data_IF_359084296950
#
_entry.id   IF_359084296950
#
_cell.length_a   1.000
_cell.length_b   1.000
_cell.length_c   1.000
_cell.angle_alpha   90.00
_cell.angle_beta   90.00
_cell.angle_gamma   90.00
#
_symmetry.space_group_name_H-M   'P 1'
#
loop_
_entity.id
_entity.type
_entity.pdbx_description
1 polymer ?
#
# COMPACT_ATOMS: atom_id res chain seq x y z
N UNK A 1 -4.37 74.73 6.98
CA UNK A 1 -2.85 74.45 6.23
C UNK A 1 -2.22 73.07 7.14
N UNK A 2 -2.56 72.00 6.69
CA UNK A 2 -2.36 70.67 7.46
C UNK A 2 -2.71 69.59 8.31
N UNK A 3 -4.20 69.25 8.03
CA UNK A 3 -5.15 67.76 8.85
C UNK A 3 -5.64 67.36 8.21
N UNK A 4 -5.36 67.42 6.76
CA UNK A 4 -6.32 66.34 5.47
C UNK A 4 -5.18 65.48 4.62
N UNK A 5 -4.11 65.50 4.91
CA UNK A 5 -3.39 64.62 3.82
C UNK A 5 -2.85 63.19 4.81
N UNK A 6 -3.17 63.14 6.20
CA UNK A 6 -2.71 61.81 6.75
C UNK A 6 -3.89 60.53 6.37
N UNK A 7 -5.24 60.99 5.96
CA UNK A 7 -6.48 60.10 5.79
C UNK A 7 -6.36 59.59 4.18
N UNK A 8 -5.39 60.18 3.30
CA UNK A 8 -5.49 59.72 1.84
C UNK A 8 -3.96 58.53 1.37
N UNK A 9 -3.40 58.09 2.41
CA UNK A 9 -2.05 57.14 2.19
C UNK A 9 -2.71 55.77 2.74
N UNK A 10 -3.68 56.03 3.82
CA UNK A 10 -4.01 54.92 4.57
C UNK A 10 -4.96 53.95 3.69
N UNK A 11 -5.73 54.44 2.79
CA UNK A 11 -6.76 53.53 1.74
C UNK A 11 -6.04 52.93 0.24
N UNK A 12 -4.11 53.13 0.43
CA UNK A 12 -3.91 53.05 -0.75
C UNK A 12 -3.29 51.32 -0.40
N UNK A 13 -3.05 51.26 0.79
CA UNK A 13 -2.47 49.78 1.47
C UNK A 13 -3.44 48.82 1.48
N UNK A 14 -4.98 48.87 1.35
CA UNK A 14 -5.83 48.22 1.95
C UNK A 14 -6.41 47.50 0.77
N UNK A 15 -5.96 48.00 -0.37
CA UNK A 15 -6.20 47.13 -2.42
C UNK A 15 -5.70 46.00 -2.40
N UNK A 16 -4.35 46.17 -1.62
CA UNK A 16 -2.97 44.62 -2.31
C UNK A 16 -3.19 43.40 -1.37
N UNK A 17 -3.91 43.46 -0.09
CA UNK A 17 -3.99 42.20 0.77
C UNK A 17 -5.31 41.51 0.50
N UNK A 18 -6.54 41.71 -0.57
CA UNK A 18 -7.04 40.36 -1.09
C UNK A 18 -7.12 39.48 -2.07
N UNK A 19 -5.81 39.77 -2.97
CA UNK A 19 -5.39 38.75 -4.19
C UNK A 19 -4.63 37.54 -3.54
N UNK A 20 -3.92 37.68 -2.23
CA UNK A 20 -3.16 36.70 -1.70
C UNK A 20 -3.90 35.30 -1.21
N UNK A 21 -5.31 35.33 -0.92
CA UNK A 21 -5.79 34.80 -0.01
C UNK A 21 -6.08 33.28 -0.40
N UNK A 22 -6.06 33.01 -2.12
CA UNK A 22 -6.63 31.86 -2.15
C UNK A 22 -6.48 30.84 -3.27
N UNK A 23 -4.90 30.23 -2.89
CA UNK A 23 -4.01 29.64 -2.80
C UNK A 23 -3.89 28.37 -1.66
N UNK A 24 -4.85 27.99 -1.17
CA UNK A 24 -4.84 26.92 0.09
C UNK A 24 -4.30 25.72 -0.93
N UNK A 25 -2.92 25.17 -0.85
CA UNK A 25 -2.54 23.67 -1.25
C UNK A 25 -3.76 23.12 -0.79
N UNK A 26 -4.51 22.43 -2.55
CA UNK A 26 -5.18 21.10 -2.52
C UNK A 26 -4.16 20.09 -1.72
N UNK A 27 -4.48 19.45 -0.36
CA UNK A 27 -4.12 18.00 -0.09
C UNK A 27 -4.34 17.05 -1.07
N UNK A 28 -3.79 16.90 -1.72
CA UNK A 28 -3.94 15.54 -2.98
C UNK A 28 -4.19 14.63 -2.21
N UNK A 29 -5.38 14.70 -2.13
CA UNK A 29 -5.92 13.10 -0.96
C UNK A 29 -5.09 12.16 -1.42
N UNK A 30 -4.37 11.63 -0.57
CA UNK A 30 -3.53 10.02 -1.72
C UNK A 30 -4.51 9.39 -1.98
N UNK A 31 -4.45 8.78 -3.31
CA UNK A 31 -5.52 7.87 -3.81
C UNK A 31 -4.81 6.35 -2.81
N UNK A 32 -6.05 6.03 -2.33
CA UNK A 32 -5.35 4.52 -1.40
C UNK A 32 -4.58 3.66 -2.54
N UNK A 33 -3.10 3.42 -2.60
CA UNK A 33 -2.46 2.77 -2.82
C UNK A 33 -2.54 1.10 -2.67
N UNK A 34 -3.19 0.88 -3.35
CA UNK A 34 -2.91 -0.90 -3.38
C UNK A 34 -1.43 -1.16 -2.87
N UNK A 35 -1.05 -1.99 -2.40
CA UNK A 35 0.12 -2.91 -2.18
C UNK A 35 0.14 -4.24 -2.90
N UNK A 36 1.13 -4.32 -3.64
CA UNK A 36 1.21 -6.01 -4.47
C UNK A 36 2.34 -6.36 -3.57
N UNK A 37 2.15 -7.90 -3.88
CA UNK A 37 3.30 -9.07 -3.37
C UNK A 37 4.06 -9.13 -4.79
N UNK A 38 5.47 -9.22 -4.61
CA UNK A 38 6.62 -9.33 -5.21
C UNK A 38 7.45 -10.18 -4.80
N UNK A 39 7.77 -11.46 -5.97
CA UNK A 39 8.44 -12.55 -5.52
C UNK A 39 9.71 -12.62 -6.66
N UNK A 40 10.78 -13.41 -6.70
CA UNK A 40 11.81 -13.59 -8.24
C UNK A 40 10.62 -14.35 -9.07
N UNK A 41 11.58 -13.97 -10.39
CA UNK A 41 10.40 -14.66 -11.80
C UNK A 41 10.67 -16.07 -11.71
N UNK A 42 11.39 -16.59 -11.23
CA UNK A 42 11.55 -18.45 -10.71
C UNK A 42 11.13 -18.93 -9.93
N UNK A 43 10.38 -18.20 -8.92
CA UNK A 43 9.39 -18.81 -7.89
C UNK A 43 8.34 -19.20 -8.33
N UNK A 44 8.13 -20.64 -7.89
CA UNK A 44 6.70 -21.39 -8.34
C UNK A 44 5.54 -21.27 -8.36
N UNK A 45 5.63 -20.08 -7.66
CA UNK A 45 3.83 -20.02 -6.98
C UNK A 45 3.40 -18.58 -7.93
N UNK A 46 2.25 -18.79 -7.92
CA UNK A 46 1.16 -17.50 -9.24
C UNK A 46 0.20 -16.96 -7.82
N UNK A 47 -0.01 -17.58 -7.00
CA UNK A 47 -0.95 -17.04 -5.87
C UNK A 47 -0.36 -17.32 -4.05
N UNK A 48 -0.82 -16.71 -3.61
CA UNK A 48 -0.83 -16.79 -2.11
C UNK A 48 -2.24 -16.56 -1.32
N UNK A 49 -1.86 -17.29 0.16
CA UNK A 49 -3.25 -17.04 0.99
C UNK A 49 -2.23 -15.83 2.00
N UNK A 50 -3.30 -14.99 2.26
CA UNK A 50 -2.74 -14.44 3.59
C UNK A 50 -1.98 -14.82 4.48
N UNK A 51 -2.58 -16.05 5.03
CA UNK A 51 -1.91 -17.07 6.35
C UNK A 51 -0.29 -17.36 6.17
N UNK A 52 -0.47 -17.78 4.74
CA UNK A 52 0.98 -18.26 3.95
C UNK A 52 1.97 -17.38 4.07
N UNK A 53 1.35 -16.15 3.90
CA UNK A 53 2.15 -14.59 3.39
C UNK A 53 2.66 -14.15 5.06
N UNK A 54 1.96 -13.86 6.26
CA UNK A 54 2.30 -13.69 7.65
C UNK A 54 2.77 -14.95 7.45
N UNK A 55 3.13 -16.00 7.73
CA UNK A 55 3.53 -17.34 7.82
C UNK A 55 5.12 -17.13 7.41
N UNK A 56 5.19 -16.79 6.48
CA UNK A 56 6.22 -15.61 5.90
C UNK A 56 7.69 -15.14 6.44
N UNK A 57 6.45 -13.56 6.63
CA UNK A 57 6.53 -12.59 7.11
C UNK A 57 7.36 -12.04 8.84
N UNK A 58 6.44 -13.69 9.53
CA UNK A 58 6.92 -13.71 11.12
C UNK A 58 7.98 -14.97 11.15
N UNK A 59 8.38 -15.28 9.81
CA UNK A 59 9.61 -16.71 10.40
C UNK A 59 9.16 -17.85 10.55
N UNK A 60 7.63 -18.20 10.78
CA UNK A 60 7.20 -19.32 11.49
C UNK A 60 7.17 -20.34 9.88
N UNK A 61 7.13 -19.88 8.44
CA UNK A 61 7.45 -20.26 7.64
C UNK A 61 8.94 -20.18 7.08
N UNK A 62 9.70 -20.78 6.85
CA UNK A 62 10.92 -20.44 6.12
C UNK A 62 11.43 -20.58 4.49
N UNK A 63 10.44 -21.60 3.84
CA UNK A 63 10.81 -22.22 2.74
C UNK A 63 9.19 -22.16 2.09
N UNK A 64 9.52 -21.96 0.77
CA UNK A 64 8.39 -22.27 -0.34
C UNK A 64 8.00 -23.47 -0.53
N UNK A 65 6.52 -23.93 -1.30
CA UNK A 65 6.56 -25.21 -1.39
C UNK A 65 7.65 -26.27 -2.58
N UNK A 66 8.37 -25.57 -3.02
CA UNK A 66 9.79 -26.37 -3.77
C UNK A 66 10.80 -26.53 -2.63
N UNK A 67 10.72 -26.27 -1.70
CA UNK A 67 12.04 -26.43 -0.91
C UNK A 67 12.95 -24.91 -0.74
N UNK A 68 12.80 -24.01 -1.88
CA UNK A 68 13.45 -22.98 -2.09
C UNK A 68 13.21 -21.72 -0.22
N UNK A 69 14.31 -21.42 0.05
CA UNK A 69 14.55 -20.71 1.00
C UNK A 69 13.88 -19.66 1.11
N UNK A 70 12.87 -19.26 1.76
CA UNK A 70 12.02 -17.80 1.47
C UNK A 70 12.87 -16.61 2.22
N UNK A 71 13.33 -15.68 1.35
CA UNK A 71 14.42 -14.41 2.23
C UNK A 71 12.73 -13.28 1.75
N UNK A 72 12.37 -13.03 3.10
CA UNK A 72 11.44 -12.35 3.44
C UNK A 72 12.34 -10.98 3.11
N UNK A 73 11.42 -9.68 2.47
CA UNK A 73 11.86 -8.38 2.75
C UNK A 73 11.16 -6.76 3.25
N UNK A 74 11.57 -6.17 3.82
CA UNK A 74 10.48 -5.08 4.37
C UNK A 74 10.63 -4.16 3.64
N UNK A 75 9.94 -3.39 3.21
CA UNK A 75 9.98 -1.56 3.16
C UNK A 75 9.98 -1.03 4.16
N UNK A 76 10.85 -0.22 4.57
CA UNK A 76 10.94 1.00 5.43
C UNK A 76 9.38 1.43 5.37
N UNK A 77 9.03 1.96 6.68
CA UNK A 77 8.56 2.64 7.45
C UNK A 77 8.11 3.74 6.68
N UNK A 78 6.36 3.59 6.36
CA UNK A 78 5.53 4.91 5.48
C UNK A 78 3.82 4.15 5.24
N UNK A 79 3.15 4.49 4.29
CA UNK A 79 1.80 3.60 4.17
C UNK A 79 1.43 2.63 3.75
N UNK A 80 3.04 2.18 3.04
CA UNK A 80 2.70 0.39 2.61
C UNK A 80 2.93 -0.39 3.07
N UNK A 81 4.24 -0.09 4.18
CA UNK A 81 4.27 -0.92 5.61
C UNK A 81 3.26 -1.21 6.06
N UNK A 82 3.02 -0.01 6.57
CA UNK A 82 1.86 0.12 7.74
C UNK A 82 0.80 -0.93 7.09
N UNK A 83 0.01 -0.59 6.11
CA UNK A 83 -0.96 -1.15 5.37
C UNK A 83 -1.07 -2.59 4.97
N UNK A 84 0.35 -3.31 5.05
CA UNK A 84 1.09 -4.44 5.21
C UNK A 84 0.91 -5.13 6.32
N UNK A 85 1.80 -4.41 7.27
CA UNK A 85 1.81 -4.51 8.64
C UNK A 85 -0.42 -4.90 9.78
N UNK A 86 -0.72 -4.11 9.26
CA UNK A 86 -2.24 -3.97 9.85
C UNK A 86 -3.25 -5.22 9.03
N UNK A 87 -2.80 -5.28 7.22
CA UNK A 87 -3.84 -6.27 6.87
C UNK A 87 -3.00 -7.91 6.77
N UNK A 88 -2.20 -7.82 6.83
CA UNK A 88 -1.44 -8.77 6.03
C UNK A 88 -0.27 -9.63 8.04
N UNK A 89 0.18 -8.88 8.67
CA UNK A 89 0.37 -9.15 10.40
C UNK A 89 -0.85 -9.19 11.21
N UNK A 90 -2.08 -8.34 10.41
CA UNK A 90 -2.71 -8.46 11.54
C UNK A 90 -1.78 -7.34 12.76
N UNK A 91 -0.96 -6.89 13.29
CA UNK A 91 -0.42 -6.18 14.17
C UNK A 91 -0.03 -4.87 13.35
N UNK A 92 0.16 -3.81 14.83
CA UNK A 92 0.32 -2.79 14.66
C UNK A 92 2.08 -2.66 14.03
N UNK A 93 2.65 -2.11 13.74
CA UNK A 93 4.14 -1.89 13.40
C UNK A 93 5.14 -1.74 14.73
N UNK A 94 4.68 -1.44 16.02
CA UNK A 94 5.58 -1.40 16.82
C UNK A 94 5.53 -2.78 17.95
N UNK A 95 4.48 -3.63 17.30
CA UNK A 95 3.94 -4.59 17.66
C UNK A 95 4.80 -5.93 17.05
N UNK A 96 5.17 -5.82 15.73
CA UNK A 96 5.47 -6.60 14.61
C UNK A 96 7.20 -6.08 15.17
N UNK A 97 7.58 -4.74 15.82
CA UNK A 97 9.06 -4.95 15.73
C UNK A 97 9.43 -5.54 17.26
N UNK A 98 8.32 -5.21 18.06
CA UNK A 98 8.76 -6.20 19.58
C UNK A 98 8.65 -7.70 19.32
N UNK A 99 7.59 -8.23 18.47
CA UNK A 99 7.78 -9.30 18.10
C UNK A 99 9.03 -9.75 17.79
N UNK A 100 9.60 -9.71 16.62
CA UNK A 100 11.38 -9.74 16.46
C UNK A 100 12.38 -9.34 17.49
N UNK A 101 12.36 -8.23 18.37
CA UNK A 101 12.82 -8.45 19.51
C UNK A 101 12.83 -9.54 19.85
N UNK A 102 11.63 -10.01 20.47
CA UNK A 102 11.60 -11.75 21.76
C UNK A 102 11.62 -12.57 20.66
N UNK A 103 12.08 -12.78 19.53
CA UNK A 103 12.46 -13.72 18.55
C UNK A 103 13.84 -13.88 18.66
N UNK A 104 14.59 -12.56 18.37
CA UNK A 104 16.04 -12.25 18.82
C UNK A 104 16.67 -12.99 19.89
N UNK A 105 15.88 -12.54 20.95
CA UNK A 105 16.00 -13.10 22.73
C UNK A 105 15.51 -14.60 22.53
N UNK A 106 14.97 -15.08 21.99
CA UNK A 106 14.87 -16.70 22.22
C UNK A 106 15.91 -17.01 20.87
N UNK A 107 16.82 -16.87 20.26
CA UNK A 107 17.41 -17.08 19.33
C UNK A 107 16.99 -17.81 17.87
N UNK A 108 15.85 -17.51 17.83
CA UNK A 108 15.16 -17.89 16.65
C UNK A 108 15.18 -17.41 15.51
N UNK A 109 15.88 -15.96 15.41
CA UNK A 109 16.53 -15.32 14.66
C UNK A 109 16.87 -13.71 14.54
N UNK A 110 16.44 -13.38 12.87
CA UNK A 110 16.00 -11.78 13.27
C UNK A 110 14.86 -11.69 11.93
N UNK A 111 14.42 -10.51 11.78
CA UNK A 111 13.07 -10.20 11.02
C UNK A 111 13.69 -9.75 9.79
N UNK A 112 13.02 -9.51 8.68
CA UNK A 112 12.77 -8.91 7.38
C UNK A 112 13.83 -7.75 7.07
N UNK A 113 14.93 -8.08 6.62
CA UNK A 113 15.67 -6.78 6.27
C UNK A 113 14.33 -5.51 5.70
N UNK A 114 14.33 -3.93 6.55
CA UNK A 114 13.89 -3.04 5.83
C UNK A 114 14.75 -2.43 4.70
N UNK A 115 14.09 -2.40 3.38
CA UNK A 115 14.93 -1.91 2.48
C UNK A 115 14.00 0.27 2.37
N UNK A 116 14.72 1.12 1.74
CA UNK A 116 14.25 2.22 2.01
C UNK A 116 13.57 2.83 0.72
N UNK A 117 13.13 1.63 -0.03
CA UNK A 117 12.64 2.40 -1.67
C UNK A 117 12.00 0.94 -2.00
N UNK A 118 10.82 1.37 -2.45
CA UNK A 118 10.13 0.53 -3.47
C UNK A 118 11.54 -0.52 -4.93
N UNK A 119 11.92 0.75 -5.46
CA UNK A 119 12.99 0.33 -6.19
C UNK A 119 14.28 -0.55 -6.01
N UNK A 120 14.33 -0.55 -4.44
CA UNK A 120 15.37 -1.11 -3.36
C UNK A 120 15.05 -2.98 -3.38
N UNK A 121 13.65 -2.91 -3.28
CA UNK A 121 12.81 -4.26 -2.84
C UNK A 121 12.63 -4.46 -4.43
N UNK A 122 12.29 -4.22 -5.12
CA UNK A 122 12.64 -5.09 -6.50
C UNK A 122 13.29 -5.18 -7.07
N UNK A 123 14.70 -4.39 -7.39
CA UNK A 123 16.11 -4.88 -7.43
C UNK A 123 16.26 -6.24 -6.81
N UNK A 124 15.97 -6.28 -5.08
CA UNK A 124 16.74 -7.44 -4.59
C UNK A 124 15.52 -8.66 -4.63
N UNK A 125 14.45 -8.62 -4.68
CA UNK A 125 13.85 -9.59 -5.04
C UNK A 125 13.89 -9.96 -6.44
N UNK A 126 14.11 -8.93 -7.80
CA UNK A 126 14.98 -9.46 -8.84
C UNK A 126 15.97 -10.37 -8.62
N UNK A 127 16.84 -10.36 -8.02
CA UNK A 127 18.55 -10.94 -8.02
C UNK A 127 18.33 -12.13 -7.13
N UNK A 128 17.82 -11.97 -6.45
CA UNK A 128 17.76 -12.70 -5.00
C UNK A 128 16.56 -14.03 -5.14
N UNK A 129 17.07 -15.80 -5.25
CA UNK A 129 16.70 -16.83 -5.45
C UNK A 129 15.33 -17.05 -4.33
N UNK A 130 14.52 -17.46 -4.07
CA UNK A 130 13.12 -17.27 -3.06
C UNK A 130 12.50 -15.93 -2.26
N UNK A 131 13.09 -14.65 -2.75
CA UNK A 131 12.82 -13.44 -2.16
C UNK A 131 11.19 -13.16 -2.54
N UNK A 132 10.89 -12.59 -1.33
CA UNK A 132 9.26 -11.53 -1.25
C UNK A 132 9.62 -10.47 -0.75
N UNK A 133 8.64 -9.20 -1.40
CA UNK A 133 8.33 -8.19 -0.82
C UNK A 133 7.25 -7.51 -1.17
N UNK A 134 6.93 -6.38 -0.60
CA UNK A 134 5.88 -6.03 -1.42
C UNK A 134 6.25 -4.37 -1.65
N UNK A 135 5.29 -3.83 -2.61
CA UNK A 135 5.45 -2.35 -2.85
C UNK A 135 4.09 -2.32 -3.61
N UNK A 136 3.94 -0.43 -3.36
CA UNK A 136 2.71 0.11 -3.90
C UNK A 136 2.66 -0.41 -5.35
N UNK A 137 1.46 -0.90 -5.76
CA UNK A 137 1.12 -1.12 -7.49
C UNK A 137 1.65 -0.44 -8.29
N UNK A 138 1.37 0.63 -8.50
CA UNK A 138 2.09 1.80 -9.06
C UNK A 138 3.35 1.56 -9.25
N UNK A 139 4.45 1.44 -8.42
CA UNK A 139 5.84 1.05 -8.28
C UNK A 139 6.52 -0.36 -9.09
N UNK A 140 6.03 -1.44 -9.38
CA UNK A 140 5.89 -2.22 -9.80
C UNK A 140 6.66 -2.24 -11.52
N UNK A 141 7.80 -3.34 -11.89
CA UNK A 141 8.01 -3.02 -12.90
C UNK A 141 8.23 -4.40 -13.44
N UNK A 142 8.71 -4.66 -15.00
CA UNK A 142 8.33 -6.44 -15.14
C UNK A 142 9.72 -7.19 -15.05
N UNK A 143 10.57 -6.63 -13.74
CA UNK A 143 11.91 -7.65 -12.88
C UNK A 143 11.42 -8.56 -12.36
N UNK A 144 10.17 -8.19 -11.42
CA UNK A 144 9.73 -9.52 -10.74
C UNK A 144 8.58 -9.81 -10.70
N UNK A 145 7.78 -10.91 -10.60
CA UNK A 145 6.94 -11.33 -10.67
C UNK A 145 6.12 -11.02 -9.46
N UNK A 146 4.54 -10.73 -9.77
CA UNK A 146 3.67 -10.53 -8.78
C UNK A 146 2.59 -12.03 -8.61
N UNK A 147 2.33 -11.72 -7.23
CA UNK A 147 1.45 -12.91 -6.73
C UNK A 147 -0.04 -12.04 -6.70
N UNK A 148 -1.12 -12.92 -6.96
CA UNK A 148 -2.02 -12.97 -6.28
C UNK A 148 -2.46 -13.32 -4.93
N UNK A 149 -2.97 -12.35 -4.24
CA UNK A 149 -3.19 -12.96 -3.05
C UNK A 149 -5.26 -13.64 -2.64
N UNK A 150 -5.13 -14.66 -2.27
CA UNK A 150 -6.19 -15.28 -1.88
C UNK A 150 -7.36 -15.80 -3.38
N UNK A 151 -6.19 -15.62 -4.54
CA UNK A 151 -7.01 -15.97 -5.23
C UNK A 151 -7.28 -15.08 -6.61
N UNK A 152 -7.06 -13.53 -5.95
CA UNK A 152 -7.58 -12.17 -6.16
C UNK A 152 -6.13 -11.65 -7.13
N UNK A 153 -6.08 -11.10 -7.96
CA UNK A 153 -4.66 -10.01 -8.49
C UNK A 153 -4.93 -8.64 -8.00
N UNK A 154 -4.02 -8.23 -7.78
CA UNK A 154 -3.55 -7.13 -7.56
C UNK A 154 -4.91 -5.64 -8.23
N UNK A 155 -5.21 -5.18 -7.77
CA UNK A 155 -6.34 -4.32 -9.03
C UNK A 155 -7.63 -5.00 -9.06
N UNK A 156 -7.79 -5.92 -8.75
CA UNK A 156 -9.30 -6.63 -9.01
C UNK A 156 -10.25 -5.86 -7.93
N UNK A 157 -11.44 -6.04 -8.11
CA UNK A 157 -12.00 -5.84 -6.99
C UNK A 157 -12.35 -6.70 -5.84
N UNK A 158 -12.19 -6.95 -4.40
CA UNK A 158 -12.02 -7.82 -3.51
C UNK A 158 -10.15 -7.99 -3.37
N UNK A 159 -9.56 -7.49 -3.76
CA UNK A 159 -8.27 -7.80 -3.64
C UNK A 159 -7.85 -7.33 -1.96
N UNK A 160 -7.37 -8.00 -1.51
CA UNK A 160 -6.89 -8.03 -0.17
C UNK A 160 -6.46 -7.22 0.36
N UNK A 161 -5.17 -6.74 -0.14
CA UNK A 161 -4.12 -5.95 0.28
C UNK A 161 -4.04 -4.16 -0.84
N UNK A 162 -5.25 -3.49 -0.09
CA UNK A 162 -5.81 -2.11 -0.64
C UNK A 162 -5.54 -1.48 0.97
N UNK A 163 -4.47 -0.35 0.23
CA UNK A 163 -4.30 0.49 1.77
C UNK A 163 -5.69 1.26 1.76
N UNK A 164 -5.69 0.74 3.15
CA UNK A 164 -7.47 1.91 3.61
C UNK A 164 -8.17 2.57 2.89
N UNK A 165 -8.35 1.55 2.01
CA UNK A 165 -9.48 2.27 1.18
C UNK A 165 -11.02 2.29 2.35
N UNK A 166 -11.48 3.57 1.87
CA UNK A 166 -12.87 3.63 3.20
C UNK A 166 -13.61 2.09 3.29
N UNK A 167 -13.61 1.56 2.89
CA UNK A 167 -14.50 0.70 2.44
C UNK A 167 -14.90 -0.30 3.62
N UNK A 168 -16.05 -0.21 4.44
CA UNK A 168 -16.42 -1.39 5.80
C UNK A 168 -16.65 -2.41 4.58
N UNK A 169 -16.63 -3.83 5.55
CA UNK A 169 -17.09 -5.10 4.64
C UNK A 169 -18.64 -5.35 4.85
N UNK A 170 -19.43 -4.87 5.30
CA UNK A 170 -20.49 -5.32 4.70
C UNK A 170 -21.25 -4.88 3.45
N UNK A 171 -20.83 -3.56 2.65
CA UNK A 171 -21.07 -3.02 1.44
C UNK A 171 -20.89 -3.69 0.22
N UNK A 172 -19.82 -4.80 0.68
CA UNK A 172 -19.51 -5.62 -0.90
C UNK A 172 -19.94 -6.60 -0.69
N UNK A 173 -20.82 -6.92 0.10
CA UNK A 173 -21.49 -8.43 0.05
C UNK A 173 -22.75 -8.09 -0.75
N UNK A 174 -23.18 -7.45 -0.83
CA UNK A 174 -24.26 -7.04 -1.49
C UNK A 174 -24.32 -6.82 -3.29
N UNK A 175 -22.66 -6.19 -3.33
CA UNK A 175 -22.99 -6.03 -4.45
C UNK A 175 -22.24 -7.52 -5.30
N UNK A 176 -21.37 -8.19 -4.67
CA UNK A 176 -21.15 -9.90 -4.92
C UNK A 176 -22.44 -10.52 -4.92
N UNK A 177 -23.01 -10.17 -3.86
CA UNK A 177 -24.28 -11.24 -4.06
C UNK A 177 -25.12 -10.76 -5.37
N UNK A 178 -25.27 -9.73 -5.68
CA UNK A 178 -26.01 -9.05 -6.81
C UNK A 178 -25.44 -9.76 -8.33
N UNK A 179 -24.32 -10.18 -8.11
CA UNK A 179 -23.44 -10.55 -9.07
C UNK A 179 -23.69 -11.65 -9.40
N UNK A 180 -23.55 -12.30 -8.57
CA UNK A 180 -23.79 -13.96 -8.22
C UNK A 180 -25.67 -14.48 -8.82
N UNK A 181 -26.10 -13.30 -8.42
CA UNK A 181 -27.75 -13.57 -8.61
C UNK A 181 -28.15 -13.09 -10.36
N UNK A 182 -27.46 -12.70 -11.18
CA UNK A 182 -27.44 -12.72 -12.27
C UNK A 182 -28.28 -11.31 -12.62
N UNK A 183 -27.93 -10.39 -11.79
CA UNK A 183 -28.71 -9.06 -12.51
C UNK A 183 -27.75 -8.09 -12.96
N UNK A 184 -27.82 -7.36 -13.75
CA UNK A 184 -27.05 -6.76 -15.28
C UNK A 184 -26.21 -5.94 -14.38
N UNK A 185 -25.08 -5.79 -14.44
CA UNK A 185 -23.61 -4.57 -14.00
C UNK A 185 -24.22 -3.75 -13.93
N UNK A 186 -24.28 -2.88 -12.55
CA UNK A 186 -24.51 -1.80 -12.35
C UNK A 186 -23.97 -0.82 -12.86
N UNK A 187 -24.20 0.34 -13.50
CA UNK A 187 -24.20 1.86 -14.26
C UNK A 187 -22.84 2.24 -13.32
N UNK A 188 -21.50 1.45 -13.47
CA UNK A 188 -20.35 2.89 -12.78
C UNK A 188 -20.20 2.80 -11.38
N UNK A 189 -19.37 2.75 -10.86
CA UNK A 189 -18.85 2.48 -10.03
C UNK A 189 -18.13 4.04 -9.58
N UNK A 190 -18.84 5.16 -8.76
CA UNK A 190 -19.09 6.41 -8.29
C UNK A 190 -17.25 6.56 -8.58
N UNK A 191 -16.99 7.29 -9.44
CA UNK A 191 -15.09 7.56 -9.16
C UNK A 191 -14.14 6.64 -9.92
N UNK A 192 -14.87 5.25 -10.50
CA UNK A 192 -14.04 4.79 -11.47
C UNK A 192 -13.96 5.44 -12.76
N UNK A 193 -13.20 6.02 -13.23
CA UNK A 193 -13.07 6.75 -14.84
C UNK A 193 -12.50 4.95 -15.41
N UNK A 194 -13.40 4.97 -16.28
CA UNK A 194 -12.81 3.82 -17.52
C UNK A 194 -11.61 4.53 -18.15
N UNK A 195 -10.43 4.15 -17.65
CA UNK A 195 -9.13 4.40 -18.99
C UNK A 195 -9.96 4.00 -20.14
N UNK A 196 -9.79 4.85 -21.01
CA UNK A 196 -10.19 5.11 -22.51
C UNK A 196 -8.86 4.70 -23.19
N UNK A 197 -9.39 3.57 -23.89
CA UNK A 197 -8.69 3.16 -25.36
C UNK A 197 -8.47 3.99 -26.27
#
# INVERSE_FOLDING_TARGET
>A
MGRDTEKLLATWFLSLAIVGALCAPVAALAEPQAIAIVVDRDNPMSNIGVEALRSLFLGKRREWPDGTRAVPVNLEAGPPHHAFCSTVLRMSEADYERYWIDEKVRGAGTGPRPLSSSSLVIRLVARVRGAVGYVPLGRIDGSVKVLSVAGISPGQPGYPLVGNLGWSWPELGELVASYDAGVTRPAAIPGLRAGRR
#
